data_IF_845876723815
#
_entry.id   IF_845876723815
#
_cell.length_a   1.000
_cell.length_b   1.000
_cell.length_c   1.000
_cell.angle_alpha   90.00
_cell.angle_beta   90.00
_cell.angle_gamma   90.00
#
_symmetry.space_group_name_H-M   'P 1'
#
loop_
_entity.id
_entity.type
_entity.pdbx_description
1 polymer ?
#
# COMPACT_ATOMS: atom_id res chain seq x y z
N UNK A 1 -23.11 -19.00 13.05
CA UNK A 1 -23.28 -17.93 13.26
C UNK A 1 -21.85 -17.78 14.10
N UNK A 2 -21.07 -17.62 14.08
CA UNK A 2 -20.51 -16.87 14.94
C UNK A 2 -20.36 -15.91 15.57
N UNK A 3 -20.26 -15.93 17.13
CA UNK A 3 -20.10 -14.87 17.83
C UNK A 3 -19.19 -14.73 18.39
N UNK A 4 -19.35 -13.97 18.72
CA UNK A 4 -17.78 -13.52 19.21
C UNK A 4 -17.96 -14.02 20.77
N UNK A 5 -17.32 -14.92 21.15
CA UNK A 5 -17.21 -15.12 22.21
C UNK A 5 -16.21 -14.63 23.23
N UNK A 6 -16.27 -14.31 24.25
CA UNK A 6 -15.40 -13.47 25.01
C UNK A 6 -14.62 -14.63 25.80
N UNK A 7 -13.24 -14.77 25.34
CA UNK A 7 -11.90 -15.29 25.56
C UNK A 7 -12.32 -15.63 27.32
N UNK A 8 -12.08 -16.93 27.90
CA UNK A 8 -11.67 -17.01 29.14
C UNK A 8 -10.22 -16.50 29.72
N UNK A 9 -10.57 -16.49 31.17
CA UNK A 9 -9.04 -16.54 31.73
C UNK A 9 -7.80 -17.58 31.05
N UNK A 10 -8.12 -18.96 31.27
CA UNK A 10 -7.59 -19.98 30.24
C UNK A 10 -7.56 -19.34 28.98
N UNK A 11 -8.39 -19.15 28.32
CA UNK A 11 -7.53 -18.85 27.01
C UNK A 11 -6.67 -17.98 27.26
N UNK A 12 -6.50 -16.88 27.84
CA UNK A 12 -5.38 -16.12 27.78
C UNK A 12 -4.01 -16.80 28.33
N UNK A 13 -3.90 -17.77 29.13
CA UNK A 13 -3.10 -18.34 29.76
C UNK A 13 -2.25 -19.22 29.06
N UNK A 14 -3.24 -20.08 28.08
CA UNK A 14 -2.92 -20.99 27.17
C UNK A 14 -2.44 -20.16 25.62
N UNK A 15 -2.34 -18.91 25.49
CA UNK A 15 -1.85 -18.02 24.35
C UNK A 15 -1.23 -18.02 23.97
N UNK A 16 0.11 -18.86 23.09
CA UNK A 16 1.17 -18.79 22.86
C UNK A 16 1.96 -18.06 21.66
N UNK A 17 2.96 -17.23 21.85
CA UNK A 17 3.56 -17.13 20.74
C UNK A 17 3.87 -17.37 19.57
N UNK A 18 3.35 -18.35 19.31
CA UNK A 18 3.11 -19.22 17.59
C UNK A 18 1.76 -18.81 17.60
N UNK A 19 0.54 -18.71 18.54
CA UNK A 19 -0.54 -18.66 18.34
C UNK A 19 -0.67 -17.34 18.14
N UNK A 20 -0.05 -16.27 18.50
CA UNK A 20 0.00 -14.93 18.04
C UNK A 20 0.73 -14.98 16.76
N UNK A 21 1.56 -15.41 16.39
CA UNK A 21 1.93 -15.49 15.12
C UNK A 21 1.73 -15.47 13.72
N UNK A 22 0.64 -16.19 14.19
CA UNK A 22 -0.34 -17.47 13.29
C UNK A 22 -1.82 -16.18 12.91
N UNK A 23 -1.88 -16.03 14.20
CA UNK A 23 -3.11 -14.80 14.05
C UNK A 23 -2.79 -13.51 13.53
N UNK A 24 -1.65 -13.43 13.56
CA UNK A 24 -1.31 -11.55 13.13
C UNK A 24 -1.00 -12.30 11.40
N UNK A 25 -0.63 -13.33 11.22
CA UNK A 25 -0.46 -13.58 9.70
C UNK A 25 -1.47 -13.77 8.84
N UNK A 26 -2.69 -14.36 9.57
CA UNK A 26 -4.19 -14.42 9.05
C UNK A 26 -4.39 -12.94 8.72
N UNK A 27 -4.23 -12.43 9.64
CA UNK A 27 -4.93 -11.00 9.83
C UNK A 27 -3.89 -10.32 8.39
N UNK A 28 -3.11 -10.36 8.88
CA UNK A 28 -2.25 -9.77 7.65
C UNK A 28 -2.63 -10.25 5.82
N UNK A 29 -3.24 -11.26 6.19
CA UNK A 29 -3.10 -11.96 4.74
C UNK A 29 -4.60 -11.70 4.54
N UNK A 30 -5.82 -11.01 5.18
CA UNK A 30 -6.65 -10.68 5.10
C UNK A 30 -7.03 -9.20 4.73
N UNK A 31 -5.62 -8.21 4.57
CA UNK A 31 -6.09 -7.15 4.98
C UNK A 31 -5.06 -6.70 3.31
N UNK A 32 -4.59 -7.77 2.76
CA UNK A 32 -3.75 -7.38 1.37
C UNK A 32 -4.69 -6.91 0.85
N UNK A 33 -4.20 -5.78 -0.83
CA UNK A 33 -5.16 -5.60 -1.38
C UNK A 33 -4.22 -6.15 -2.71
N UNK A 34 -5.28 -6.05 -3.59
CA UNK A 34 -4.56 -6.47 -4.94
C UNK A 34 -4.46 -5.63 -6.07
N UNK A 35 -4.07 -5.39 -6.86
CA UNK A 35 -4.09 -4.02 -7.83
C UNK A 35 -3.72 -4.71 -9.38
N UNK A 36 -4.23 -3.67 -10.12
CA UNK A 36 -3.70 -3.86 -12.01
C UNK A 36 -3.14 -1.96 -12.45
N UNK A 37 -3.33 -2.44 -13.37
CA UNK A 37 -2.80 -1.31 -14.08
C UNK A 37 -3.11 -0.85 -15.46
N UNK A 38 -4.23 -0.50 -15.62
CA UNK A 38 -4.94 -0.01 -16.59
C UNK A 38 -5.14 1.20 -17.13
N UNK A 39 -5.58 1.65 -18.43
CA UNK A 39 -5.40 3.26 -18.79
C UNK A 39 -4.70 4.25 -18.05
N UNK A 40 -3.20 4.19 -17.54
CA UNK A 40 -3.13 5.18 -17.12
C UNK A 40 -3.13 5.11 -15.25
N UNK A 41 -3.57 4.20 -15.42
CA UNK A 41 -3.63 4.74 -13.79
C UNK A 41 -4.00 2.91 -12.68
N UNK A 42 -3.46 2.85 -11.66
CA UNK A 42 -3.04 1.82 -10.76
C UNK A 42 -4.59 1.80 -9.99
N UNK A 43 -5.32 0.56 -10.41
CA UNK A 43 -6.33 0.36 -9.68
C UNK A 43 -6.20 -0.77 -8.03
N UNK A 44 -6.29 -0.45 -7.23
CA UNK A 44 -6.53 -1.07 -6.43
C UNK A 44 -7.56 -1.87 -5.63
N UNK A 45 -7.82 -3.04 -5.35
CA UNK A 45 -8.96 -4.03 -4.90
C UNK A 45 -8.66 -4.00 -2.93
N UNK A 46 -9.56 -3.49 -2.17
CA UNK A 46 -9.57 -3.63 -1.07
C UNK A 46 -10.05 -4.88 -0.74
N UNK A 47 -9.79 -5.81 0.86
CA UNK A 47 -10.45 -6.86 0.93
C UNK A 47 -11.69 -6.88 0.82
N UNK A 48 -12.35 -5.50 1.43
CA UNK A 48 -13.63 -5.70 1.46
C UNK A 48 -14.77 -5.49 -0.26
N UNK A 49 -13.84 -5.24 -0.83
CA UNK A 49 -14.36 -5.01 -2.48
C UNK A 49 -14.07 -3.75 -3.21
N UNK A 50 -14.14 -2.89 -2.42
CA UNK A 50 -13.79 -1.27 -2.61
C UNK A 50 -12.77 -1.15 -3.47
N UNK A 51 -12.69 -0.46 -4.62
CA UNK A 51 -11.76 0.09 -5.48
C UNK A 51 -11.28 1.15 -5.69
N UNK A 52 -9.87 1.50 -5.42
CA UNK A 52 -9.62 3.03 -5.65
C UNK A 52 -8.63 2.64 -6.29
N UNK A 53 -8.61 4.58 -7.20
CA UNK A 53 -7.80 4.73 -8.37
C UNK A 53 -7.29 5.40 -7.98
N UNK A 54 -5.59 5.01 -8.60
CA UNK A 54 -4.93 6.27 -8.28
C UNK A 54 -3.81 6.67 -9.77
N UNK A 55 -3.30 7.88 -10.20
CA UNK A 55 -2.81 8.33 -11.36
C UNK A 55 -1.05 7.55 -11.16
N UNK A 56 -0.99 6.69 -12.97
CA UNK A 56 0.00 6.17 -12.79
C UNK A 56 1.33 7.21 -12.85
N UNK A 57 1.18 8.23 -13.39
CA UNK A 57 1.94 9.37 -13.76
C UNK A 57 1.95 10.31 -12.50
N UNK A 58 2.74 10.04 -11.69
CA UNK A 58 1.97 11.40 -10.32
C UNK A 58 2.63 13.13 -11.01
N UNK A 59 1.99 13.92 -10.57
CA UNK A 59 2.95 14.85 -11.07
C UNK A 59 3.80 15.73 -9.63
N UNK A 60 4.80 16.61 -10.04
CA UNK A 60 5.78 16.98 -9.39
C UNK A 60 5.60 17.03 -8.16
N UNK A 61 3.74 17.90 -7.60
CA UNK A 61 3.75 18.23 -6.60
C UNK A 61 3.25 17.01 -5.65
N UNK A 62 2.63 16.70 -6.23
CA UNK A 62 2.41 15.46 -5.89
C UNK A 62 3.51 14.21 -4.96
N UNK A 63 4.41 13.68 -6.33
CA UNK A 63 5.72 13.19 -5.32
C UNK A 63 6.46 13.87 -4.70
N UNK A 64 5.98 15.18 -4.56
CA UNK A 64 6.67 16.10 -3.35
C UNK A 64 6.15 15.55 -2.36
N UNK A 65 4.92 15.71 -2.30
CA UNK A 65 4.21 15.00 -0.87
C UNK A 65 4.32 14.54 -0.42
N UNK A 66 4.21 12.95 -1.44
CA UNK A 66 4.59 11.79 -0.93
C UNK A 66 6.18 11.52 -0.52
N UNK A 67 6.74 11.85 -0.59
CA UNK A 67 8.66 11.75 -0.45
C UNK A 67 8.82 12.87 0.57
N UNK A 68 7.76 13.35 1.04
CA UNK A 68 8.42 14.51 2.06
C UNK A 68 7.58 13.75 3.59
N UNK A 69 7.20 12.98 3.38
CA UNK A 69 6.20 12.55 4.92
C UNK A 69 7.12 11.75 5.68
N UNK A 70 7.37 11.97 6.87
CA UNK A 70 7.55 11.59 8.15
C UNK A 70 6.46 10.32 8.91
N UNK A 71 5.37 10.28 8.73
CA UNK A 71 4.34 9.83 9.71
C UNK A 71 2.98 8.97 8.82
N UNK A 72 3.18 7.94 9.78
CA UNK A 72 1.78 7.36 8.78
C UNK A 72 1.10 7.81 8.79
N UNK A 73 0.44 8.42 9.59
CA UNK A 73 -1.06 9.64 9.70
C UNK A 73 -0.76 11.01 8.50
N UNK A 74 0.62 11.09 8.56
CA UNK A 74 0.77 11.77 7.06
C UNK A 74 0.35 11.36 5.62
N UNK A 75 0.81 10.04 5.57
CA UNK A 75 1.15 9.90 4.52
C UNK A 75 -0.21 8.89 4.30
N UNK A 76 -1.13 8.31 5.03
CA UNK A 76 -2.74 8.07 4.96
C UNK A 76 -3.81 9.85 4.36
N UNK A 77 -3.47 10.46 5.08
CA UNK A 77 -4.12 11.83 4.87
C UNK A 77 -3.38 12.00 3.30
N UNK A 78 -2.07 11.95 3.50
CA UNK A 78 -1.83 12.73 1.72
C UNK A 78 -2.39 11.58 0.63
N UNK A 79 -2.84 10.32 1.11
CA UNK A 79 -3.61 8.94 -0.02
C UNK A 79 -4.58 9.86 -0.12
N UNK A 80 -5.57 10.08 0.72
CA UNK A 80 -6.89 10.27 0.91
C UNK A 80 -6.99 11.64 0.03
N UNK A 81 -6.22 12.61 0.48
CA UNK A 81 -6.19 13.88 -0.82
C UNK A 81 -6.26 13.45 -2.18
N UNK A 82 -5.04 12.63 -2.31
CA UNK A 82 -4.48 12.45 -3.84
C UNK A 82 -6.18 11.42 -4.61
N UNK A 83 -6.85 10.77 -3.28
CA UNK A 83 -7.77 9.73 -4.11
C UNK A 83 -8.75 11.36 -4.20
N UNK A 84 -9.21 11.66 -3.10
CA UNK A 84 -9.82 12.90 -3.51
C UNK A 84 -10.09 13.94 -5.35
N UNK A 85 -8.93 14.17 -5.28
CA UNK A 85 -8.48 15.01 -5.91
C UNK A 85 -8.81 14.15 -7.91
N UNK A 86 -8.04 12.91 -7.54
CA UNK A 86 -8.33 11.72 -8.67
C UNK A 86 -9.57 10.95 -8.44
N UNK A 87 -10.40 10.77 -7.74
CA UNK A 87 -11.56 9.85 -7.76
C UNK A 87 -12.39 10.36 -7.38
N UNK A 88 -12.42 11.40 -6.52
CA UNK A 88 -13.81 11.99 -5.99
C UNK A 88 -13.75 11.59 -4.52
N UNK A 89 -14.43 12.43 -4.05
CA UNK A 89 -14.48 12.36 -2.66
C UNK A 89 -14.96 11.05 -1.64
N UNK A 90 -15.72 10.49 -2.86
CA UNK A 90 -16.19 9.20 -1.75
C UNK A 90 -15.24 8.29 -2.01
N UNK A 91 -14.42 8.04 -2.69
CA UNK A 91 -13.15 7.10 -2.78
C UNK A 91 -12.47 7.61 -1.29
N UNK A 92 -12.08 8.69 -1.00
CA UNK A 92 -11.56 8.82 0.12
C UNK A 92 -12.49 8.34 1.39
N UNK A 93 -13.70 9.14 1.73
CA UNK A 93 -14.60 8.39 2.47
C UNK A 93 -14.56 6.89 2.72
N UNK A 94 -14.37 6.36 1.49
CA UNK A 94 -14.20 4.81 1.47
C UNK A 94 -13.25 4.38 2.58
N UNK A 95 -12.25 4.77 1.83
CA UNK A 95 -11.01 4.53 2.47
C UNK A 95 -10.81 4.61 3.78
N UNK A 96 -11.62 5.92 4.34
CA UNK A 96 -11.53 6.05 5.68
C UNK A 96 -12.23 5.24 6.67
N UNK A 97 -13.18 4.21 6.29
CA UNK A 97 -13.60 3.23 6.91
C UNK A 97 -12.70 2.15 6.75
N UNK A 98 -11.72 2.08 5.77
CA UNK A 98 -10.99 0.69 5.87
C UNK A 98 -10.04 0.64 7.27
N UNK A 99 -9.76 -0.67 7.95
CA UNK A 99 -8.70 -1.12 8.68
C UNK A 99 -7.35 -0.44 7.86
N UNK A 100 -6.87 0.12 8.88
CA UNK A 100 -5.46 1.45 9.05
C UNK A 100 -4.44 0.38 7.82
N UNK A 101 -4.18 -0.47 7.99
CA UNK A 101 -3.66 -1.71 7.60
C UNK A 101 -3.50 -1.50 5.65
N UNK A 102 -5.27 -1.14 5.46
CA UNK A 102 -5.74 -0.99 3.90
C UNK A 102 -4.59 -0.40 3.58
N UNK A 103 -5.03 1.24 3.98
CA UNK A 103 -4.09 2.26 3.05
C UNK A 103 -3.05 2.10 2.91
N UNK A 104 -2.31 1.59 4.61
CA UNK A 104 -1.25 1.14 4.34
C UNK A 104 -0.13 0.57 3.36
N UNK A 105 -1.08 -0.43 3.03
CA UNK A 105 -0.81 -1.70 2.37
C UNK A 105 -0.94 -1.07 0.67
N UNK A 106 -1.91 -0.09 -0.11
CA UNK A 106 -1.94 0.31 -0.99
C UNK A 106 -0.53 1.58 -1.02
N UNK A 107 -0.40 2.26 -0.05
CA UNK A 107 0.91 3.05 0.38
C UNK A 107 1.95 2.07 -0.46
N UNK A 108 2.18 1.02 -0.06
CA UNK A 108 3.58 0.55 -0.19
C UNK A 108 3.55 -0.01 -1.41
N UNK A 109 2.56 -0.81 -1.80
CA UNK A 109 2.12 -0.90 -3.40
C UNK A 109 2.25 -0.41 -4.17
N UNK A 110 1.75 1.01 -4.27
CA UNK A 110 1.92 2.07 -4.82
C UNK A 110 3.42 2.60 -5.26
N UNK A 111 3.75 3.20 -3.94
CA UNK A 111 5.45 3.02 -3.96
C UNK A 111 6.45 2.50 -4.84
N UNK A 112 5.78 1.28 -4.89
CA UNK A 112 6.44 -0.10 -5.46
C UNK A 112 6.65 0.11 -6.99
N UNK A 113 5.34 0.64 -7.54
CA UNK A 113 4.68 0.82 -8.31
C UNK A 113 5.58 1.74 -9.36
N UNK A 114 5.91 3.26 -8.45
CA UNK A 114 5.60 4.08 -8.84
C UNK A 114 7.45 4.37 -8.99
N UNK A 115 8.15 3.57 -8.17
CA UNK A 115 9.55 3.41 -8.35
C UNK A 115 9.73 2.60 -9.28
N UNK A 116 9.09 1.48 -10.11
CA UNK A 116 9.41 0.28 -11.49
C UNK A 116 8.95 1.16 -12.36
N UNK A 117 8.28 2.53 -12.54
CA UNK A 117 7.99 3.57 -13.33
C UNK A 117 9.14 4.36 -13.52
N UNK A 118 9.46 5.05 -12.14
CA UNK A 118 10.45 5.30 -12.97
C UNK A 118 12.04 4.71 -13.39
N UNK A 119 11.81 3.41 -12.60
CA UNK A 119 13.45 2.84 -12.91
C UNK A 119 13.23 2.09 -14.50
N UNK A 120 12.27 1.96 -15.30
CA UNK A 120 12.26 1.56 -16.42
C UNK A 120 12.44 2.79 -17.09
N UNK A 121 12.02 4.21 -16.87
CA UNK A 121 12.56 5.19 -17.57
C UNK A 121 14.13 5.72 -17.63
N UNK A 122 14.22 5.26 -16.62
CA UNK A 122 15.85 5.66 -16.19
C UNK A 122 16.73 4.70 -16.88
N UNK A 123 15.94 3.21 -16.18
CA UNK A 123 16.50 2.13 -16.49
C UNK A 123 17.22 1.90 -18.55
N UNK A 124 16.46 2.59 -19.02
CA UNK A 124 16.80 2.83 -20.60
C UNK A 124 17.88 3.43 -20.99
N UNK A 125 18.76 4.45 -19.56
CA UNK A 125 19.70 4.89 -19.72
C UNK A 125 20.78 4.19 -19.04
N UNK A 126 20.50 4.01 -18.17
CA UNK A 126 21.76 3.10 -17.27
C UNK A 126 21.81 1.76 -17.06
N UNK A 127 22.01 2.22 -16.14
CA UNK A 127 21.89 1.09 -16.02
C UNK A 127 22.51 0.47 -14.68
N UNK A 128 21.86 0.78 -14.67
CA UNK A 128 22.19 0.35 -13.70
C UNK A 128 22.21 0.07 -13.18
N UNK A 129 22.22 0.06 -12.97
CA UNK A 129 23.09 -0.45 -11.64
C UNK A 129 22.45 -0.05 -11.42
N UNK A 130 23.10 -0.08 -11.29
CA UNK A 130 22.90 -0.29 -11.04
C UNK A 130 23.22 -1.05 -10.52
N UNK A 131 23.48 -0.54 -10.65
CA UNK A 131 23.90 -1.41 -10.33
C UNK A 131 24.44 -1.61 -10.25
N UNK A 132 24.59 -1.15 -10.17
CA UNK A 132 24.76 -1.73 -10.76
C UNK A 132 24.99 -1.91 -10.98
N UNK A 133 25.13 -1.67 -10.34
CA UNK A 133 25.68 -1.98 -11.13
C UNK A 133 26.25 -1.60 -11.61
N UNK A 134 26.25 -1.52 -11.39
CA UNK A 134 26.16 -1.91 -12.13
C UNK A 134 26.81 -1.65 -12.51
N UNK A 135 27.20 -1.32 -12.56
CA UNK A 135 27.91 -1.87 -13.05
C UNK A 135 27.73 -2.08 -13.16
N UNK A 136 28.50 -1.64 -13.54
CA UNK A 136 28.85 -2.15 -14.00
C UNK A 136 28.79 -2.33 -14.09
N UNK A 137 28.80 -2.10 -14.41
CA UNK A 137 29.19 -1.97 -15.15
C UNK A 137 29.79 -1.62 -15.15
N UNK A 138 29.90 -1.60 -15.26
CA UNK A 138 30.14 -1.65 -16.27
C UNK A 138 30.31 -1.66 -16.01
N UNK A 139 30.96 -1.48 -16.57
CA UNK A 139 30.02 -2.04 -17.21
C UNK A 139 30.78 -2.03 -17.28
#
# INVERSE_FOLDING_TARGET
MTKNVMPSAADFDAWTQEDEDKALEASAEQMKVKHLIKDGSVWFLAPHGHIYKLPLALSIDDFVKLSDIKSDVEQIQTLKDMLTAFAGEEAAKELAKEPVMVPMNILNAYGEIIAKVQGADLGKSSASASSSEEKTAIE
#
